data_IF_801919234883
#
_entry.id   IF_801919234883
#
_cell.length_a   1.000
_cell.length_b   1.000
_cell.length_c   1.000
_cell.angle_alpha   90.00
_cell.angle_beta   90.00
_cell.angle_gamma   90.00
#
_symmetry.space_group_name_H-M   'P 1'
#
loop_
_entity.id
_entity.type
_entity.pdbx_description
1 polymer ?
#
# COMPACT_ATOMS: atom_id res chain seq x y z
N UNK A 1 17.34 13.16 26.06
CA UNK A 1 17.65 12.37 25.16
C UNK A 1 15.85 11.94 25.09
N UNK A 2 14.50 12.07 24.17
CA UNK A 2 13.18 11.60 24.23
C UNK A 2 13.04 10.38 24.39
N UNK A 3 12.29 10.08 25.73
CA UNK A 3 12.27 8.90 26.14
C UNK A 3 11.07 8.27 25.73
N UNK A 4 11.41 7.05 25.43
CA UNK A 4 10.11 6.34 24.77
C UNK A 4 9.54 5.48 25.93
N UNK A 5 8.33 5.68 26.57
CA UNK A 5 7.62 4.77 27.59
C UNK A 5 7.18 3.38 26.42
N UNK A 6 7.10 2.26 27.42
CA UNK A 6 6.43 1.25 26.98
C UNK A 6 4.58 1.52 26.75
N UNK A 7 4.45 1.28 25.54
CA UNK A 7 2.72 0.97 25.37
C UNK A 7 2.25 1.92 24.39
N UNK A 8 3.43 2.75 23.42
CA UNK A 8 2.41 3.96 22.42
C UNK A 8 2.00 3.17 21.16
N UNK A 9 0.45 3.10 21.58
CA UNK A 9 -0.11 2.59 20.78
C UNK A 9 -0.14 3.81 19.21
N UNK A 10 0.49 3.45 18.34
CA UNK A 10 0.45 4.34 17.23
C UNK A 10 -0.81 4.39 16.78
N UNK A 11 -1.86 5.51 16.72
CA UNK A 11 -3.25 5.41 16.86
C UNK A 11 -3.10 6.40 15.32
N UNK A 12 -2.91 5.67 14.39
CA UNK A 12 -3.59 6.32 12.91
C UNK A 12 -4.93 6.63 13.07
N UNK A 13 -5.55 8.08 12.64
CA UNK A 13 -6.72 8.28 13.07
C UNK A 13 -7.34 7.89 11.49
N UNK A 14 -8.39 7.35 11.88
CA UNK A 14 -9.40 6.57 11.16
C UNK A 14 -9.49 4.77 11.03
N UNK A 15 -8.78 4.23 11.75
CA UNK A 15 -8.64 2.85 11.29
C UNK A 15 -9.14 1.81 12.32
N UNK A 16 -10.10 1.55 12.25
CA UNK A 16 -10.46 0.05 13.41
C UNK A 16 -9.94 -0.72 12.37
N UNK A 17 -8.91 -2.50 12.71
CA UNK A 17 -8.69 -3.49 12.29
C UNK A 17 -7.73 -3.48 11.12
N UNK A 18 -6.77 -2.48 11.67
CA UNK A 18 -5.39 -2.36 10.48
C UNK A 18 -4.24 -3.49 11.60
N UNK A 19 -3.64 -4.47 10.97
CA UNK A 19 -2.45 -6.00 11.65
C UNK A 19 -1.70 -4.78 11.81
N UNK A 20 -0.71 -5.03 13.10
CA UNK A 20 0.76 -4.32 12.98
C UNK A 20 1.61 -4.30 11.79
N UNK A 21 1.90 -3.81 11.33
CA UNK A 21 3.18 -3.84 9.94
C UNK A 21 2.80 -3.64 8.51
N UNK A 22 1.05 -3.62 8.50
CA UNK A 22 0.48 -3.49 7.50
C UNK A 22 0.15 -1.72 7.45
N UNK A 23 0.72 -1.08 6.28
CA UNK A 23 -0.04 0.18 5.74
C UNK A 23 -0.77 0.02 4.53
N UNK A 24 -2.30 0.66 4.63
CA UNK A 24 -2.96 0.42 3.30
C UNK A 24 -2.71 1.60 2.82
N UNK A 25 -2.58 1.11 1.29
CA UNK A 25 -2.19 2.39 0.41
C UNK A 25 -3.53 2.51 -0.82
N UNK A 26 -3.77 3.40 -0.79
CA UNK A 26 -4.89 3.91 -1.27
C UNK A 26 -4.58 3.97 -2.71
N UNK A 27 -5.36 3.28 -4.14
CA UNK A 27 -5.09 3.79 -5.58
C UNK A 27 -5.72 4.27 -6.23
N UNK A 28 -6.00 4.72 -7.06
CA UNK A 28 -7.24 4.57 -7.86
C UNK A 28 -6.88 4.14 -9.49
N UNK A 29 -8.30 3.24 -9.83
CA UNK A 29 -8.09 2.13 -10.86
C UNK A 29 -7.18 2.52 -11.93
N UNK A 30 -7.33 4.13 -12.32
CA UNK A 30 -6.46 3.91 -13.20
C UNK A 30 -4.80 3.95 -12.59
N UNK A 31 -4.47 4.20 -12.23
CA UNK A 31 -2.80 4.01 -11.68
C UNK A 31 -2.70 2.42 -11.08
N UNK A 32 -3.56 1.92 -10.90
CA UNK A 32 -3.44 0.22 -10.71
C UNK A 32 -3.28 -0.17 -12.02
N UNK A 33 -3.89 -0.05 -13.15
CA UNK A 33 -3.62 -0.44 -14.55
C UNK A 33 -2.57 0.21 -15.20
N UNK A 34 -1.97 1.42 -14.68
CA UNK A 34 -1.18 1.57 -16.16
C UNK A 34 0.31 2.11 -15.42
N UNK A 35 -0.16 1.93 -14.04
CA UNK A 35 1.68 1.91 -13.27
C UNK A 35 1.11 3.61 -12.42
N UNK A 36 2.03 2.99 -10.83
CA UNK A 36 1.79 4.44 -10.10
C UNK A 36 2.87 4.13 -9.27
N UNK A 37 3.07 5.78 -8.36
CA UNK A 37 4.80 5.89 -7.90
C UNK A 37 4.06 6.07 -6.58
N UNK A 38 4.16 5.47 -5.43
CA UNK A 38 3.75 5.73 -3.68
C UNK A 38 5.22 6.05 -2.87
N UNK A 39 5.24 7.53 -2.42
CA UNK A 39 5.99 7.80 -1.53
C UNK A 39 5.38 7.12 -0.12
N UNK A 40 6.44 6.40 0.42
CA UNK A 40 6.08 5.64 1.50
C UNK A 40 6.81 6.13 2.64
N UNK A 41 6.51 6.54 4.06
CA UNK A 41 6.95 6.90 5.04
C UNK A 41 7.34 5.47 5.87
N UNK A 42 8.76 5.29 5.66
CA UNK A 42 9.24 4.32 6.20
C UNK A 42 10.07 4.97 8.00
N UNK A 43 10.17 3.05 8.91
CA UNK A 43 10.51 3.53 10.32
C UNK A 43 11.76 4.10 10.42
N UNK A 44 11.88 5.28 10.95
CA UNK A 44 13.14 5.84 10.52
C UNK A 44 12.85 7.36 10.36
N UNK A 45 12.06 7.83 9.59
CA UNK A 45 11.99 9.10 8.95
C UNK A 45 12.21 9.59 7.32
N UNK A 46 12.60 8.66 6.93
CA UNK A 46 12.81 8.52 5.57
C UNK A 46 11.92 8.12 4.46
N UNK A 47 12.09 8.47 3.36
CA UNK A 47 10.54 8.19 2.68
C UNK A 47 11.03 7.91 1.30
N UNK A 48 10.83 6.59 1.21
CA UNK A 48 11.29 5.28 0.27
C UNK A 48 10.18 5.56 -1.15
N UNK A 49 10.26 5.79 -2.11
CA UNK A 49 9.39 5.95 -3.17
C UNK A 49 9.22 4.10 -3.79
N UNK A 50 7.62 3.81 -4.10
CA UNK A 50 7.78 2.53 -4.90
C UNK A 50 7.06 2.84 -6.01
N UNK A 51 7.69 2.27 -7.06
CA UNK A 51 7.45 2.31 -8.21
C UNK A 51 6.48 1.17 -8.51
N UNK A 52 5.90 0.73 -10.04
CA UNK A 52 5.14 -0.08 -10.51
C UNK A 52 4.78 0.10 -12.03
N UNK A 53 6.06 0.06 -12.09
CA UNK A 53 6.08 0.17 -13.60
C UNK A 53 5.61 -1.45 -14.51
N UNK A 54 4.85 -1.13 -15.50
CA UNK A 54 4.63 -2.53 -16.03
C UNK A 54 3.91 -3.11 -15.44
N UNK A 55 3.25 -3.19 -14.07
CA UNK A 55 3.09 -4.20 -13.35
C UNK A 55 1.50 -3.38 -12.90
N UNK A 56 0.39 -4.51 -12.85
CA UNK A 56 -0.81 -4.53 -12.76
C UNK A 56 -0.85 -4.61 -11.12
N UNK A 57 -1.35 -3.32 -10.30
CA UNK A 57 -2.01 -3.79 -8.82
C UNK A 57 -3.28 -3.94 -8.54
N UNK A 58 -3.56 -5.30 -8.39
CA UNK A 58 -4.86 -5.98 -8.62
C UNK A 58 -5.27 -5.44 -6.87
N UNK A 59 -7.06 -5.37 -6.52
CA UNK A 59 -7.55 -5.53 -5.18
C UNK A 59 -6.74 -6.53 -4.48
N UNK A 60 -5.72 -5.72 -2.71
CA UNK A 60 -5.91 -6.68 -1.99
C UNK A 60 -4.19 -7.08 -2.36
N UNK A 61 -3.47 -6.80 -3.33
CA UNK A 61 -2.34 -7.23 -4.01
C UNK A 61 -0.99 -6.19 -2.78
N UNK A 62 -0.08 -7.26 -2.24
CA UNK A 62 1.12 -7.03 -0.74
C UNK A 62 2.26 -6.64 -1.64
N UNK A 63 3.00 -5.60 -0.94
CA UNK A 63 4.40 -5.20 -1.64
C UNK A 63 4.84 -5.04 -0.01
N UNK A 64 5.96 -6.63 -0.21
CA UNK A 64 7.02 -6.67 1.04
C UNK A 64 8.29 -5.94 0.63
N UNK A 65 8.89 -4.76 1.65
CA UNK A 65 9.75 -4.23 2.45
C UNK A 65 10.33 -4.59 3.69
N UNK A 66 11.86 -5.34 2.75
CA UNK A 66 11.95 -6.47 3.90
C UNK A 66 12.41 -5.37 4.90
N UNK A 67 12.45 -6.03 6.03
CA UNK A 67 13.33 -5.52 7.41
C UNK A 67 13.29 -3.61 7.56
N UNK A 68 11.75 -3.31 7.03
CA UNK A 68 11.51 -2.19 6.95
C UNK A 68 10.14 -1.99 8.27
N UNK A 69 9.75 -3.00 8.67
CA UNK A 69 9.10 -3.35 9.76
C UNK A 69 9.79 -2.89 10.94
N UNK A 70 8.34 -3.28 12.29
CA UNK A 70 8.67 -2.60 13.41
C UNK A 70 9.78 -3.69 14.42
N UNK A 71 10.45 -3.24 14.82
CA UNK A 71 11.55 -3.91 15.40
C UNK A 71 10.74 -4.96 16.52
N UNK A 72 11.44 -6.42 16.31
CA UNK A 72 11.29 -7.73 16.97
C UNK A 72 11.56 -7.80 18.18
N UNK A 73 10.69 -7.97 19.83
CA UNK A 73 11.14 -8.12 20.76
C UNK A 73 11.73 -9.63 20.79
N UNK A 74 11.55 -10.65 19.43
CA UNK A 74 11.71 -11.55 19.76
C UNK A 74 13.16 -11.69 19.09
N UNK A 75 13.63 -11.23 18.42
CA UNK A 75 14.47 -11.18 17.55
C UNK A 75 15.86 -10.42 17.78
N UNK A 76 16.12 -10.17 19.22
CA UNK A 76 16.76 -9.00 19.73
C UNK A 76 16.94 -7.52 19.00
N UNK A 77 16.35 -7.03 18.59
CA UNK A 77 15.90 -5.73 18.11
C UNK A 77 15.68 -5.88 16.41
N UNK A 78 15.84 -6.86 16.01
CA UNK A 78 15.93 -6.73 14.46
C UNK A 78 14.04 -6.41 13.69
N UNK A 79 14.30 -5.76 12.73
CA UNK A 79 13.37 -5.30 11.95
C UNK A 79 12.80 -6.27 11.20
N UNK A 80 10.89 -6.71 11.37
CA UNK A 80 10.41 -7.28 10.75
C UNK A 80 9.94 -6.59 9.57
N UNK A 81 9.50 -7.27 8.73
CA UNK A 81 9.16 -6.65 7.67
C UNK A 81 7.98 -5.46 7.40
N UNK A 82 7.74 -4.81 6.46
CA UNK A 82 6.80 -3.56 5.93
C UNK A 82 5.88 -4.45 5.13
N UNK A 83 4.37 -4.63 5.35
CA UNK A 83 3.56 -4.69 4.20
C UNK A 83 2.58 -4.07 4.12
N UNK A 84 2.80 -3.95 2.63
CA UNK A 84 2.28 -2.65 1.64
C UNK A 84 0.76 -2.83 1.28
N UNK A 85 -0.38 -3.09 1.66
CA UNK A 85 -1.71 -3.96 1.07
C UNK A 85 -2.38 -2.37 0.68
N UNK A 86 -2.50 -2.64 -1.02
CA UNK A 86 -3.25 -1.59 -2.11
C UNK A 86 -4.72 -2.21 -1.88
N UNK A 87 -5.52 -0.78 -1.50
CA UNK A 87 -6.89 -0.83 -2.02
C UNK A 87 -7.30 -0.17 -3.25
N UNK A 88 -7.83 -0.76 -4.29
CA UNK A 88 -7.77 -0.05 -5.01
C UNK A 88 -9.25 0.35 -5.38
N UNK A 89 -9.59 2.19 -5.41
CA UNK A 89 -10.50 2.92 -5.34
C UNK A 89 -10.87 2.26 -6.80
N UNK A 90 -11.95 1.94 -7.01
CA UNK A 90 -12.97 1.85 -8.09
C UNK A 90 -13.30 3.10 -8.19
N UNK A 91 -13.75 3.32 -10.07
CA UNK A 91 -15.04 4.81 -10.17
C UNK A 91 -16.42 4.02 -9.81
N UNK A 92 -17.54 4.98 -9.29
CA UNK A 92 -18.72 4.76 -8.96
C UNK A 92 -19.58 4.44 -10.00
N UNK A 93 -19.33 5.20 -11.18
CA UNK A 93 -19.72 5.69 -12.52
C UNK A 93 -18.66 5.83 -13.60
N UNK A 94 -19.21 5.38 -15.16
CA UNK A 94 -18.90 5.53 -16.05
C UNK A 94 -19.38 5.27 -16.81
N UNK A 95 -18.96 6.74 -18.07
CA UNK A 95 -19.95 6.72 -19.24
C UNK A 95 -20.11 5.77 -20.32
N UNK A 96 -21.35 5.83 -21.38
CA UNK A 96 -21.01 4.61 -22.07
C UNK A 96 -20.11 4.64 -23.09
N UNK A 97 -19.35 5.46 -23.21
CA UNK A 97 -18.32 5.77 -23.94
C UNK A 97 -16.65 5.17 -23.57
N UNK A 98 -16.80 5.69 -21.67
CA UNK A 98 -16.08 4.96 -21.30
C UNK A 98 -15.75 3.53 -21.13
N UNK A 99 -16.76 2.67 -20.95
CA UNK A 99 -17.16 1.63 -20.68
C UNK A 99 -16.35 1.10 -21.97
N UNK A 100 -17.13 1.03 -23.52
CA UNK A 100 -16.78 0.81 -24.83
C UNK A 100 -15.42 0.80 -24.68
N UNK A 101 -14.78 1.63 -24.80
CA UNK A 101 -13.04 1.98 -24.36
C UNK A 101 -12.71 0.87 -23.49
N UNK A 102 -13.00 0.75 -22.41
CA UNK A 102 -12.40 -0.33 -21.47
C UNK A 102 -12.70 -1.41 -22.03
N UNK A 103 -13.60 -1.54 -22.65
CA UNK A 103 -14.18 -3.43 -23.32
C UNK A 103 -13.04 -3.48 -24.55
N UNK A 104 -13.02 -2.35 -25.45
CA UNK A 104 -12.01 -2.55 -26.33
C UNK A 104 -10.18 -2.88 -26.10
N UNK A 105 -9.91 -2.11 -24.69
CA UNK A 105 -9.02 -1.99 -24.26
C UNK A 105 -8.39 -3.61 -23.78
N UNK A 106 -9.70 -3.76 -22.34
CA UNK A 106 -9.30 -5.17 -21.84
C UNK A 106 -9.90 -6.47 -22.25
N UNK A 107 -10.62 -6.46 -23.78
CA UNK A 107 -11.10 -7.62 -23.94
C UNK A 107 -10.25 -8.85 -24.21
N UNK A 108 -8.76 -8.47 -24.68
CA UNK A 108 -8.46 -9.61 -24.88
C UNK A 108 -7.04 -9.77 -23.69
N UNK A 109 -6.89 -9.48 -22.43
CA UNK A 109 -6.31 -9.55 -21.43
C UNK A 109 -6.90 -10.84 -20.37
N UNK A 110 -8.32 -11.35 -20.45
CA UNK A 110 -8.92 -12.25 -20.05
C UNK A 110 -8.59 -13.67 -20.61
#
# INVERSE_FOLDING_TARGET
MPGWRKGTKIKFEGKGDEKPGYLPAEIPLVDALTGCSLPISILGGEKLTLSFENTVVYPGYVKVIEGQGMPTLKNDGKRGDLHVKFLVDFPKELSDEQRQEAFRILENCC
#
